data_IF_034068402409
#
_entry.id   IF_034068402409
#
_cell.length_a   1.000
_cell.length_b   1.000
_cell.length_c   1.000
_cell.angle_alpha   90.00
_cell.angle_beta   90.00
_cell.angle_gamma   90.00
#
_symmetry.space_group_name_H-M   'P 1'
#
loop_
_entity.id
_entity.type
_entity.pdbx_description
1 polymer ?
#
# COMPACT_ATOMS: atom_id res chain seq x y z
N UNK A 1 -0.37 25.35 12.04
CA UNK A 1 1.24 25.00 12.55
C UNK A 1 1.67 24.08 11.49
N UNK A 2 3.13 24.48 11.34
CA UNK A 2 3.91 24.50 10.34
C UNK A 2 4.25 22.57 10.89
N UNK A 3 4.78 21.66 9.65
CA UNK A 3 4.86 19.99 10.26
C UNK A 3 6.56 20.29 10.44
N UNK A 4 7.03 20.04 11.62
CA UNK A 4 8.09 19.64 12.00
C UNK A 4 8.61 18.63 11.41
N UNK A 5 9.80 18.59 10.22
CA UNK A 5 9.77 17.72 9.77
C UNK A 5 11.55 16.69 10.45
N UNK A 6 12.01 17.23 11.33
CA UNK A 6 13.00 17.31 11.90
C UNK A 6 12.94 16.54 13.63
N UNK A 7 11.39 16.83 14.29
CA UNK A 7 11.92 16.93 15.23
C UNK A 7 10.21 15.96 15.69
N UNK A 8 9.52 16.47 14.61
CA UNK A 8 7.87 15.55 15.12
C UNK A 8 8.38 13.96 14.75
N UNK A 9 8.20 12.93 15.60
CA UNK A 9 8.17 11.35 15.49
C UNK A 9 7.40 10.62 14.66
N UNK A 10 6.26 11.34 14.11
CA UNK A 10 5.94 10.82 13.28
C UNK A 10 6.51 11.16 11.96
N UNK A 11 7.40 12.11 11.68
CA UNK A 11 7.87 12.42 10.35
C UNK A 11 8.45 11.08 9.48
N UNK A 12 8.93 10.28 10.30
CA UNK A 12 9.99 9.38 9.76
C UNK A 12 9.00 7.98 9.97
N UNK A 13 7.66 8.08 9.84
CA UNK A 13 6.53 7.00 9.96
C UNK A 13 6.15 6.15 8.86
N UNK A 14 6.60 6.88 7.50
CA UNK A 14 6.29 6.68 5.91
C UNK A 14 4.89 6.05 5.65
N UNK A 15 4.16 5.48 5.19
CA UNK A 15 3.17 5.33 4.74
C UNK A 15 2.65 4.06 5.75
N UNK A 16 1.97 4.34 6.63
CA UNK A 16 1.51 3.54 7.61
C UNK A 16 0.32 2.76 7.02
N UNK A 17 -0.62 1.78 7.91
CA UNK A 17 -1.76 1.05 7.38
C UNK A 17 -2.90 2.42 7.35
N UNK A 18 -3.19 3.13 8.11
CA UNK A 18 -4.15 4.01 8.25
C UNK A 18 -4.03 4.86 6.97
N UNK A 19 -2.77 5.45 5.78
CA UNK A 19 -2.97 6.02 4.71
C UNK A 19 -3.64 5.39 3.75
N UNK A 20 -4.05 3.86 3.68
CA UNK A 20 -4.81 3.61 2.72
C UNK A 20 -5.77 2.97 3.20
N UNK A 21 -5.78 2.78 4.35
CA UNK A 21 -6.81 1.77 5.15
C UNK A 21 -8.07 2.89 4.90
N UNK A 22 -7.92 4.29 5.56
CA UNK A 22 -8.98 5.54 5.77
C UNK A 22 -9.46 5.65 4.14
N UNK A 23 -8.43 5.14 3.38
CA UNK A 23 -9.47 5.23 1.56
C UNK A 23 -10.75 4.42 1.75
N UNK A 24 -11.99 5.38 1.04
CA UNK A 24 -13.36 4.51 1.25
C UNK A 24 -13.58 4.23 -0.43
N UNK A 25 -13.22 5.07 -1.53
CA UNK A 25 -13.52 5.40 -2.56
C UNK A 25 -12.41 5.78 -3.60
N UNK A 26 -12.23 5.23 -4.88
CA UNK A 26 -11.36 5.82 -5.67
C UNK A 26 -12.18 6.80 -6.91
N UNK A 27 -12.03 8.04 -6.95
CA UNK A 27 -12.81 8.54 -7.18
C UNK A 27 -12.72 9.01 -9.07
N UNK A 28 -11.30 8.65 -9.40
CA UNK A 28 -11.22 8.21 -10.78
C UNK A 28 -9.39 7.94 -10.83
N UNK A 29 -9.18 6.97 -12.28
CA UNK A 29 -7.79 6.20 -12.56
C UNK A 29 -6.77 7.13 -12.66
N UNK A 30 -7.34 8.69 -12.95
CA UNK A 30 -6.55 9.53 -13.06
C UNK A 30 -5.47 10.00 -12.40
N UNK A 31 -5.00 9.36 -11.31
CA UNK A 31 -4.25 9.22 -10.25
C UNK A 31 -4.31 10.37 -9.33
N UNK A 32 -2.28 11.02 -9.13
CA UNK A 32 -2.55 12.68 -7.97
C UNK A 32 -3.55 12.55 -6.88
N UNK A 33 -3.83 11.62 -6.38
CA UNK A 33 -4.65 11.39 -4.97
C UNK A 33 -6.18 11.66 -5.38
N UNK A 34 -6.49 11.16 -6.16
CA UNK A 34 -7.76 10.87 -6.44
C UNK A 34 -9.08 10.39 -6.18
N UNK A 35 -9.06 10.29 -4.66
CA UNK A 35 -9.59 9.43 -3.55
C UNK A 35 -10.46 10.20 -2.60
N UNK A 36 -11.11 9.36 -1.84
CA UNK A 36 -12.29 9.60 -0.32
C UNK A 36 -11.43 9.43 0.47
N UNK A 37 -11.17 9.97 1.35
CA UNK A 37 -10.16 9.80 3.07
C UNK A 37 -12.14 9.93 4.06
N UNK A 38 -12.50 8.45 4.87
CA UNK A 38 -13.16 8.80 5.97
C UNK A 38 -12.08 8.24 7.29
N UNK A 39 -12.34 9.08 8.00
CA UNK A 39 -11.50 8.35 9.30
C UNK A 39 -12.37 7.37 9.62
N UNK A 40 -11.51 6.30 10.11
CA UNK A 40 -12.66 4.95 10.65
C UNK A 40 -12.84 5.36 11.59
N UNK A 41 -13.82 4.22 12.39
CA UNK A 41 -13.96 4.21 13.67
C UNK A 41 -13.13 3.66 14.37
N UNK A 42 -12.67 4.50 15.24
CA UNK A 42 -11.58 3.99 16.42
C UNK A 42 -12.60 3.35 17.59
N UNK A 43 -10.97 2.36 18.07
CA UNK A 43 -11.10 1.44 19.50
C UNK A 43 -11.48 2.95 20.33
N UNK A 44 -11.96 2.68 21.72
CA UNK A 44 -11.69 3.20 22.72
C UNK A 44 -10.46 3.96 23.13
N UNK A 45 -9.36 3.18 23.38
CA UNK A 45 -7.77 3.35 23.90
C UNK A 45 -7.03 3.27 22.96
N UNK A 46 -7.37 4.13 20.98
CA UNK A 46 -6.57 4.52 20.26
C UNK A 46 -5.32 5.26 20.35
N UNK A 47 -5.59 5.74 21.16
CA UNK A 47 -5.01 7.24 21.06
C UNK A 47 -4.04 7.28 23.03
N UNK A 48 -4.19 6.37 23.65
CA UNK A 48 -3.86 6.50 24.88
C UNK A 48 -2.46 6.11 24.80
N UNK A 49 -1.91 6.74 25.70
CA UNK A 49 -0.59 6.64 26.30
C UNK A 49 0.21 5.95 26.67
N UNK A 50 -0.94 5.26 28.02
CA UNK A 50 -0.98 4.80 29.39
C UNK A 50 -0.53 2.75 28.83
N UNK A 51 0.23 2.31 29.03
CA UNK A 51 1.06 0.83 28.67
C UNK A 51 -0.57 0.05 28.98
N UNK A 52 -1.18 0.01 30.15
CA UNK A 52 -2.28 -0.58 30.28
C UNK A 52 -3.06 -0.38 29.54
N UNK A 53 -3.63 0.68 28.74
CA UNK A 53 -5.16 1.07 28.03
C UNK A 53 -4.54 0.21 26.85
N UNK A 54 -3.20 0.35 26.20
CA UNK A 54 -2.94 0.19 24.62
C UNK A 54 -2.51 -1.70 24.86
N UNK A 55 -2.58 -2.36 25.98
CA UNK A 55 -2.69 -3.49 26.35
C UNK A 55 -4.16 -4.05 25.70
N UNK A 56 -5.32 -3.04 26.52
CA UNK A 56 -6.04 -3.93 26.81
C UNK A 56 -7.35 -3.47 25.46
N UNK A 57 -6.54 -2.08 24.70
CA UNK A 57 -6.77 -1.70 23.14
C UNK A 57 -6.42 -3.17 22.14
N UNK A 58 -5.54 -3.59 22.40
CA UNK A 58 -5.00 -4.63 21.65
C UNK A 58 -5.54 -5.47 21.83
N UNK A 59 -5.90 -5.96 23.03
CA UNK A 59 -6.72 -7.27 23.42
C UNK A 59 -8.41 -6.80 22.49
N UNK A 60 -8.74 -6.06 22.34
CA UNK A 60 -10.40 -5.48 22.09
C UNK A 60 -10.21 -5.84 20.39
N UNK A 61 -8.93 -5.12 19.83
CA UNK A 61 -8.65 -5.67 18.52
C UNK A 61 -8.97 -7.46 18.39
N UNK A 62 -7.69 -7.59 18.82
CA UNK A 62 -7.80 -9.24 18.60
C UNK A 62 -9.04 -10.17 18.34
N UNK A 63 -10.01 -9.71 20.08
CA UNK A 63 -11.39 -10.18 20.48
C UNK A 63 -12.34 -9.99 19.33
N UNK A 64 -12.37 -8.81 18.47
CA UNK A 64 -13.30 -8.73 17.48
C UNK A 64 -12.87 -8.51 16.06
N UNK A 65 -12.16 -9.43 15.29
CA UNK A 65 -11.43 -9.53 13.75
C UNK A 65 -12.37 -8.83 13.30
N UNK A 66 -13.62 -9.36 13.28
CA UNK A 66 -14.50 -9.34 12.33
C UNK A 66 -15.42 -7.30 11.92
N UNK A 67 -15.39 -7.12 13.34
CA UNK A 67 -15.14 -5.06 13.39
C UNK A 67 -14.15 -4.90 12.37
N UNK A 68 -12.80 -4.80 12.74
CA UNK A 68 -12.06 -5.07 12.16
C UNK A 68 -11.67 -4.72 10.85
N UNK A 69 -12.24 -6.06 9.91
CA UNK A 69 -11.96 -6.07 8.99
C UNK A 69 -13.05 -5.22 7.86
N UNK A 70 -14.40 -5.52 8.68
CA UNK A 70 -15.44 -4.55 7.97
C UNK A 70 -15.47 -2.96 8.35
N UNK A 71 -14.63 -2.91 9.26
CA UNK A 71 -14.13 -1.13 9.12
C UNK A 71 -12.98 -1.04 8.47
N UNK A 72 -11.40 -1.57 8.07
CA UNK A 72 -10.61 -1.43 7.79
C UNK A 72 -10.48 -1.66 6.17
N UNK A 73 -11.17 -3.06 5.93
CA UNK A 73 -10.67 -4.04 4.26
C UNK A 73 -11.96 -3.79 3.99
N UNK A 74 -11.46 -2.83 2.48
CA UNK A 74 -12.05 -3.03 1.82
C UNK A 74 -12.07 -3.98 0.35
N UNK A 75 -12.70 -4.26 -0.59
CA UNK A 75 -12.76 -4.63 -1.62
C UNK A 75 -11.70 -3.70 -2.97
N UNK A 76 -11.76 -2.53 -2.68
CA UNK A 76 -10.89 -1.83 -3.47
C UNK A 76 -9.59 -2.20 -3.34
N UNK A 77 -9.19 -2.03 -1.89
CA UNK A 77 -7.53 -2.28 -1.71
C UNK A 77 -6.95 -3.46 -2.30
N UNK A 78 -8.00 -4.26 -3.34
CA UNK A 78 -7.32 -5.62 -3.65
C UNK A 78 -7.37 -5.34 -5.38
N UNK A 79 -7.94 -4.45 -5.82
CA UNK A 79 -7.71 -3.25 -6.80
C UNK A 79 -6.55 -2.90 -7.53
N UNK A 80 -6.20 -2.58 -9.24
CA UNK A 80 -5.20 -2.17 -9.47
C UNK A 80 -4.91 -0.46 -9.46
N UNK A 81 -6.72 -0.25 -9.56
CA UNK A 81 -6.63 0.86 -9.58
C UNK A 81 -7.10 1.68 -8.17
N UNK A 82 -6.47 1.04 -6.72
CA UNK A 82 -5.96 1.69 -5.53
C UNK A 82 -4.66 1.82 -5.95
N UNK A 83 -4.25 0.97 -6.35
CA UNK A 83 -2.57 1.34 -6.23
C UNK A 83 -2.43 3.01 -7.30
N UNK A 84 -3.24 3.41 -8.16
CA UNK A 84 -3.33 4.16 -9.06
C UNK A 84 -3.31 5.17 -8.72
N UNK A 85 -4.20 5.82 -7.17
CA UNK A 85 -4.60 6.65 -6.41
C UNK A 85 -2.91 7.53 -6.25
N UNK A 86 -1.96 7.07 -6.31
CA UNK A 86 -0.44 7.18 -5.66
C UNK A 86 0.38 7.28 -6.66
N UNK A 87 0.35 5.84 -7.18
CA UNK A 87 1.13 5.61 -8.17
C UNK A 87 1.07 5.83 -9.63
N UNK A 88 0.25 7.01 -9.97
CA UNK A 88 0.32 7.84 -11.38
C UNK A 88 -0.58 8.65 -11.08
N UNK A 89 0.47 10.05 -11.39
CA UNK A 89 0.04 11.30 -11.30
C UNK A 89 0.48 12.21 -12.39
N UNK A 90 -0.06 13.54 -12.69
CA UNK A 90 0.16 14.70 -13.76
C UNK A 90 0.47 15.66 -13.09
N UNK A 91 0.23 16.60 -13.50
CA UNK A 91 0.75 18.11 -12.86
C UNK A 91 -1.59 18.54 -13.29
N UNK A 92 -1.90 19.05 -12.48
CA UNK A 92 -3.68 19.19 -12.64
C UNK A 92 -3.62 20.68 -13.82
N UNK A 93 -4.63 20.92 -14.04
CA UNK A 93 -4.87 22.15 -14.82
C UNK A 93 -4.69 23.47 -14.17
N UNK A 94 -5.18 23.06 -13.34
CA UNK A 94 -5.17 24.11 -12.40
C UNK A 94 -3.44 24.94 -11.79
N UNK A 95 -2.58 24.08 -12.16
CA UNK A 95 -1.27 24.40 -11.77
C UNK A 95 -0.20 24.72 -13.34
N UNK A 96 -0.49 24.08 -14.24
CA UNK A 96 -0.04 24.00 -15.37
C UNK A 96 -0.99 24.47 -16.63
N UNK A 97 -2.52 24.98 -16.79
CA UNK A 97 -2.94 25.70 -17.86
C UNK A 97 -2.54 24.90 -18.55
N UNK A 98 -3.50 23.49 -18.72
CA UNK A 98 -3.51 22.79 -19.80
C UNK A 98 -2.55 21.94 -20.35
N UNK A 99 -1.04 22.70 -20.42
CA UNK A 99 0.34 21.65 -20.62
C UNK A 99 0.24 20.55 -19.82
N UNK A 100 -0.39 19.50 -20.33
CA UNK A 100 -0.32 17.87 -20.04
C UNK A 100 0.78 17.26 -19.44
N UNK A 101 1.40 17.83 -18.45
CA UNK A 101 2.81 17.08 -18.30
C UNK A 101 2.37 15.72 -17.22
N UNK A 102 2.65 14.22 -18.02
CA UNK A 102 2.79 13.42 -17.31
C UNK A 102 3.68 13.23 -15.68
N UNK A 103 3.85 12.51 -15.06
CA UNK A 103 4.49 12.28 -13.87
C UNK A 103 4.60 10.77 -13.89
N UNK A 104 4.80 9.60 -13.05
CA UNK A 104 5.20 9.04 -12.66
C UNK A 104 3.61 7.96 -13.55
N UNK A 105 3.36 6.85 -13.85
CA UNK A 105 2.75 6.10 -14.64
C UNK A 105 2.62 4.79 -14.07
N UNK A 106 2.63 3.69 -13.60
CA UNK A 106 2.92 2.59 -13.02
C UNK A 106 1.94 2.33 -13.64
N UNK A 107 0.44 2.57 -13.36
CA UNK A 107 -0.80 1.88 -13.70
C UNK A 107 -1.01 1.45 -14.77
N UNK A 108 -0.78 2.32 -15.76
CA UNK A 108 -1.22 2.26 -17.49
C UNK A 108 0.06 1.22 -18.16
N UNK A 109 1.21 1.18 -17.44
CA UNK A 109 2.05 0.50 -17.85
C UNK A 109 1.72 -0.51 -17.57
N UNK A 110 1.19 -1.23 -16.22
CA UNK A 110 0.91 -2.60 -15.81
C UNK A 110 -0.39 -2.83 -16.60
N UNK A 111 -1.38 -2.21 -16.64
CA UNK A 111 -2.53 -3.00 -17.85
C UNK A 111 -2.05 -3.23 -19.26
N UNK A 112 -1.06 -2.46 -19.85
CA UNK A 112 -0.44 -2.68 -20.88
C UNK A 112 0.47 -3.98 -21.09
N UNK A 113 0.66 -3.96 -19.80
CA UNK A 113 1.74 -5.32 -19.51
C UNK A 113 1.24 -6.49 -19.74
N UNK A 114 2.01 -7.91 -20.34
CA UNK A 114 1.32 -9.10 -20.67
C UNK A 114 1.02 -9.86 -19.19
N UNK A 115 1.41 -9.18 -17.83
CA UNK A 115 1.56 -9.42 -16.61
C UNK A 115 0.25 -9.36 -15.99
N UNK A 116 -0.86 -8.63 -16.23
CA UNK A 116 -2.08 -7.96 -15.96
C UNK A 116 -3.55 -8.76 -16.08
N UNK A 117 -3.27 -9.03 -17.58
CA UNK A 117 -4.20 -9.85 -18.19
C UNK A 117 -4.97 -8.64 -18.60
N UNK A 118 -4.87 -7.76 -19.27
CA UNK A 118 -6.00 -6.68 -19.11
C UNK A 118 -5.55 -6.36 -20.99
N UNK A 119 -4.18 -6.74 -21.14
CA UNK A 119 -3.78 -7.10 -23.01
C UNK A 119 -5.00 -7.82 -23.76
N UNK A 120 -5.27 -7.56 -24.96
CA UNK A 120 -6.05 -8.26 -25.93
C UNK A 120 -5.31 -9.85 -26.14
N UNK A 121 -3.89 -9.77 -26.03
CA UNK A 121 -3.20 -10.95 -26.25
C UNK A 121 -2.87 -11.64 -24.53
N UNK A 122 -3.67 -11.14 -23.83
CA UNK A 122 -3.48 -12.11 -22.35
C UNK A 122 -5.50 -12.41 -22.13
N UNK A 123 -6.06 -12.33 -23.51
CA UNK A 123 -7.37 -13.51 -23.31
C UNK A 123 -6.68 -15.01 -23.09
N UNK A 124 -5.53 -15.05 -23.75
CA UNK A 124 -4.64 -17.11 -24.27
C UNK A 124 -4.10 -17.24 -22.63
N UNK A 125 -3.90 -16.02 -21.49
CA UNK A 125 -3.02 -16.36 -20.86
C UNK A 125 -3.90 -16.01 -18.99
N UNK A 126 -5.00 -15.98 -19.15
CA UNK A 126 -5.64 -15.42 -17.78
C UNK A 126 -5.10 -16.29 -16.67
N UNK A 127 -5.17 -17.48 -16.54
CA UNK A 127 -4.64 -18.19 -15.16
C UNK A 127 -3.08 -18.05 -14.63
N UNK A 128 -2.29 -16.70 -15.52
CA UNK A 128 -1.43 -16.36 -14.99
C UNK A 128 -1.16 -15.37 -15.00
N UNK A 129 -2.40 -14.33 -14.79
CA UNK A 129 -2.64 -12.98 -15.00
C UNK A 129 -2.30 -12.20 -13.18
N UNK A 130 -1.81 -11.30 -13.25
CA UNK A 130 -1.88 -10.86 -11.86
C UNK A 130 -2.92 -9.33 -11.68
N UNK A 131 -3.85 -9.69 -10.95
CA UNK A 131 -4.96 -9.01 -10.88
C UNK A 131 -4.51 -7.08 -9.93
N UNK A 132 -3.26 -7.53 -9.47
CA UNK A 132 -3.31 -6.15 -8.81
C UNK A 132 -1.54 -5.83 -8.98
N UNK A 133 -1.01 -4.68 -8.09
CA UNK A 133 0.16 -4.74 -8.04
C UNK A 133 1.10 -5.25 -6.70
N UNK A 134 -0.05 -5.35 -6.00
CA UNK A 134 0.42 -6.22 -4.15
C UNK A 134 0.71 -7.06 -4.26
N UNK A 135 0.24 -7.99 -5.31
CA UNK A 135 0.88 -9.51 -5.56
C UNK A 135 2.04 -9.81 -5.81
N UNK A 136 2.66 -8.68 -6.18
CA UNK A 136 4.07 -8.65 -6.29
C UNK A 136 5.12 -8.03 -5.57
N UNK A 137 4.44 -6.51 -5.70
CA UNK A 137 5.28 -5.01 -4.70
C UNK A 137 5.03 -5.46 -3.50
N UNK A 138 4.22 -6.29 -2.96
CA UNK A 138 3.80 -5.82 -1.60
C UNK A 138 3.74 -7.06 -0.65
N UNK A 139 5.29 -7.96 -0.64
CA UNK A 139 5.27 -9.16 0.42
C UNK A 139 4.89 -9.44 1.40
N UNK A 140 4.12 -10.80 1.97
CA UNK A 140 3.84 -10.87 2.99
C UNK A 140 5.06 -10.95 4.05
N UNK A 141 5.22 -10.30 5.21
CA UNK A 141 6.44 -10.06 6.22
C UNK A 141 5.68 -10.50 7.25
N UNK A 142 6.41 -11.38 8.28
CA UNK A 142 6.43 -11.82 9.52
C UNK A 142 5.89 -10.50 10.53
N UNK A 143 4.43 -10.64 11.21
CA UNK A 143 4.00 -9.33 12.29
C UNK A 143 3.28 -9.90 13.44
N UNK A 144 3.60 -8.87 14.84
CA UNK A 144 2.91 -9.70 15.50
C UNK A 144 1.43 -8.38 15.87
N UNK A 145 1.68 -7.65 14.58
CA UNK A 145 0.73 -6.65 14.59
C UNK A 145 -0.62 -7.62 14.55
N UNK A 146 -2.17 -6.60 15.64
CA UNK A 146 -3.19 -7.12 15.51
C UNK A 146 -4.03 -7.13 14.37
N UNK A 147 -3.90 -7.25 12.90
CA UNK A 147 -4.10 -7.20 11.88
C UNK A 147 -3.31 -8.28 11.36
N UNK A 148 -2.33 -8.96 11.53
CA UNK A 148 -1.65 -9.80 10.95
C UNK A 148 -2.63 -11.32 10.81
N UNK A 149 -2.51 -11.86 9.73
CA UNK A 149 -3.35 -12.55 9.21
C UNK A 149 -2.01 -14.00 8.88
N UNK A 150 -2.37 -15.01 9.28
CA UNK A 150 -1.86 -16.45 8.11
C UNK A 150 -1.77 -16.78 6.78
N UNK A 151 -1.48 -15.66 5.77
CA UNK A 151 -1.78 -16.03 4.50
C UNK A 151 -1.17 -17.29 3.61
N UNK A 152 -0.66 -18.34 4.04
CA UNK A 152 -0.26 -19.37 3.81
C UNK A 152 -0.78 -20.98 4.13
N UNK A 153 -1.10 -20.39 5.61
CA UNK A 153 -2.07 -21.56 6.45
C UNK A 153 -0.45 -22.37 7.35
N UNK A 154 0.55 -22.02 7.39
CA UNK A 154 1.67 -22.38 8.00
C UNK A 154 1.74 -21.63 9.45
N UNK A 155 0.73 -21.50 9.91
CA UNK A 155 0.39 -20.47 11.35
C UNK A 155 1.49 -19.35 11.81
N UNK A 156 2.39 -19.24 10.58
CA UNK A 156 2.60 -17.63 11.29
C UNK A 156 2.28 -16.76 10.83
N UNK A 157 1.39 -15.74 11.53
CA UNK A 157 1.27 -14.52 11.20
C UNK A 157 2.04 -13.05 10.09
N UNK A 158 1.46 -12.43 8.94
CA UNK A 158 2.09 -11.59 8.63
C UNK A 158 0.88 -10.52 7.96
N UNK A 159 1.93 -9.45 7.70
CA UNK A 159 0.91 -8.06 7.19
C UNK A 159 1.50 -7.96 6.14
N UNK A 160 1.04 -7.23 4.96
CA UNK A 160 1.40 -6.79 3.49
C UNK A 160 2.41 -5.43 3.85
N UNK A 161 3.80 -5.46 3.70
CA UNK A 161 4.52 -4.75 3.79
C UNK A 161 4.49 -3.78 2.17
N UNK A 162 4.37 -2.41 2.21
CA UNK A 162 4.72 -1.30 1.26
C UNK A 162 6.23 -1.24 1.22
N UNK A 163 7.21 -1.79 1.46
CA UNK A 163 8.50 -1.45 0.75
C UNK A 163 8.79 -2.21 -0.49
N UNK A 164 8.86 -1.32 -1.29
CA UNK A 164 8.77 -1.78 -3.06
C UNK A 164 10.20 -2.67 -3.33
N UNK A 165 10.40 -3.42 -3.28
CA UNK A 165 11.02 -3.59 -4.40
C UNK A 165 11.32 -3.36 -6.10
N UNK A 166 11.55 -2.02 -5.99
CA UNK A 166 11.23 -1.32 -7.59
C UNK A 166 12.56 -0.93 -8.37
N UNK A 167 12.66 -0.70 -9.31
CA UNK A 167 14.18 -0.38 -10.35
C UNK A 167 14.80 0.89 -9.92
N UNK A 168 13.72 1.75 -8.62
CA UNK A 168 14.49 2.54 -8.06
C UNK A 168 15.80 1.91 -7.56
N UNK A 169 17.08 2.02 -7.83
CA UNK A 169 18.14 1.88 -7.71
C UNK A 169 19.01 2.69 -6.45
N UNK A 170 18.79 4.22 -7.02
CA UNK A 170 19.56 5.46 -6.93
C UNK A 170 19.17 5.92 -5.08
N UNK A 171 17.55 5.89 -4.99
CA UNK A 171 17.95 6.08 -3.34
C UNK A 171 18.49 5.13 -2.32
N UNK A 172 17.79 3.73 -2.34
CA UNK A 172 18.56 2.58 -1.56
C UNK A 172 20.00 2.75 -1.31
N UNK A 173 20.73 3.28 -2.53
CA UNK A 173 22.20 3.62 -2.76
C UNK A 173 22.56 5.24 -1.87
N UNK A 174 22.12 5.95 -1.86
CA UNK A 174 22.36 7.25 -1.06
C UNK A 174 21.93 7.05 0.48
N UNK A 175 20.90 6.44 0.95
CA UNK A 175 20.33 6.14 2.18
C UNK A 175 21.51 4.91 3.00
N UNK A 176 22.28 4.23 2.15
CA UNK A 176 23.25 3.02 2.43
C UNK A 176 22.15 1.20 2.30
N UNK A 177 21.29 1.64 2.01
CA UNK A 177 20.05 0.05 1.82
C UNK A 177 20.50 -0.58 0.51
N UNK A 178 21.70 -0.30 -0.14
CA UNK A 178 21.67 -1.22 -1.71
C UNK A 178 21.95 -2.68 -1.34
N UNK A 179 22.29 -2.78 -0.56
CA UNK A 179 21.87 -4.96 -0.18
C UNK A 179 21.01 -5.02 -0.27
N UNK A 180 20.17 -4.77 1.05
CA UNK A 180 18.98 -5.30 1.08
C UNK A 180 18.35 -5.04 -0.19
N UNK A 181 18.08 -3.57 -0.70
CA UNK A 181 17.43 -3.44 -1.89
C UNK A 181 17.45 -4.79 -2.89
N UNK A 182 18.86 -4.50 -3.08
CA UNK A 182 18.90 -5.75 -4.46
C UNK A 182 18.66 -7.13 -4.09
N UNK A 183 18.99 -7.95 -2.57
CA UNK A 183 18.69 -8.94 -2.30
C UNK A 183 16.85 -9.12 -2.91
N UNK A 184 15.78 -8.25 -2.14
CA UNK A 184 14.89 -7.95 -2.05
C UNK A 184 13.58 -8.19 -3.81
N UNK A 185 14.59 -7.29 -4.79
CA UNK A 185 14.69 -6.95 -5.94
C UNK A 185 14.69 -8.72 -6.69
N UNK A 186 16.13 -9.24 -6.24
CA UNK A 186 16.43 -10.43 -7.14
C UNK A 186 15.27 -11.58 -6.61
N UNK A 187 14.74 -11.41 -4.89
CA UNK A 187 13.82 -12.57 -4.95
C UNK A 187 12.42 -12.35 -5.54
N UNK A 188 12.02 -11.14 -5.62
CA UNK A 188 10.81 -10.74 -6.82
C UNK A 188 10.69 -10.92 -7.99
N UNK A 189 12.02 -10.97 -8.98
CA UNK A 189 12.03 -11.59 -9.99
C UNK A 189 12.17 -12.64 -10.15
N UNK A 190 12.77 -13.47 -9.40
CA UNK A 190 12.99 -14.98 -9.16
C UNK A 190 11.27 -15.74 -9.28
N UNK A 191 10.03 -14.58 -8.60
CA UNK A 191 8.98 -15.53 -8.95
C UNK A 191 8.15 -15.03 -9.62
N UNK A 192 8.40 -14.31 -10.62
CA UNK A 192 7.52 -13.16 -11.56
C UNK A 192 7.75 -14.73 -12.64
#
# INVERSE_FOLDING_TARGET
>A
PEFDTENDPTAMAGITCMSCHAITAIDSVYGTGNYTLVDPPRYPFAFSDGGLLKAINHQLIKAKPDFHRKTLLKPLHKSAEFCSTCHKTHIPESVNHYRWLRGQNHYDSFLLSGVSGHRVDSFYYPPRAKENCAQCHMPAVASDDPAARDFAGGGRPAVHDHRFAAANTAVPVMIGQATEHNAARRDMLGKA
#
